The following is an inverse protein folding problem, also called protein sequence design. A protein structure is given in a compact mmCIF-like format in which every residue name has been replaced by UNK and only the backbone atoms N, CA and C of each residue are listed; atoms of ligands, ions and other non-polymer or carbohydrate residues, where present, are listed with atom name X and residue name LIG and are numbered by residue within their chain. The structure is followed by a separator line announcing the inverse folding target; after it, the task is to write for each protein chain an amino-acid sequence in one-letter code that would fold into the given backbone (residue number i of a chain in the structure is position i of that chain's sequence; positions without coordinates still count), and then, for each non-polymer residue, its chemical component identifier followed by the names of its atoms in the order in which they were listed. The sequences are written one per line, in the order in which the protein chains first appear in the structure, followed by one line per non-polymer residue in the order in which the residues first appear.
data_IF_986591878516
#
_entry.id   IF_986591878516
#
_cell.length_a   1.000
_cell.length_b   1.000
_cell.length_c   1.000
_cell.angle_alpha   90.00
_cell.angle_beta   90.00
_cell.angle_gamma   90.00
#
_symmetry.space_group_name_H-M   'P 1'
#
loop_
_entity.id
_entity.type
_entity.pdbx_description
1 polymer ?
#
# COMPACT_ATOMS: atom_id res chain seq x y z
N UNK A 1 -9.89 74.35 7.49
CA UNK A 1 -11.05 74.64 8.09
C UNK A 1 -12.17 73.49 7.74
N UNK A 2 -12.95 73.03 7.84
CA UNK A 2 -14.22 72.40 7.83
C UNK A 2 -14.77 71.85 7.13
N UNK A 3 -15.77 71.06 6.30
CA UNK A 3 -16.67 70.71 7.60
C UNK A 3 -17.31 69.11 6.55
N UNK A 4 -17.99 68.38 7.30
CA UNK A 4 -18.88 67.41 6.44
C UNK A 4 -19.75 67.80 5.69
N UNK A 5 -20.62 67.02 4.82
CA UNK A 5 -21.93 66.77 4.89
C UNK A 5 -22.42 65.89 3.54
N UNK A 6 -23.19 64.98 4.34
CA UNK A 6 -24.01 63.86 3.73
C UNK A 6 -25.49 64.06 3.00
N UNK A 7 -25.45 62.81 1.32
CA UNK A 7 -26.80 62.73 1.82
C UNK A 7 -27.00 61.30 1.20
N UNK A 8 -28.05 60.46 1.07
CA UNK A 8 -28.47 59.47 0.60
C UNK A 8 -29.48 59.01 -0.44
N UNK A 9 -29.26 57.76 -1.06
CA UNK A 9 -30.42 56.67 -1.94
C UNK A 9 -31.23 57.08 -2.20
N UNK A 10 -31.70 56.90 -3.18
CA UNK A 10 -32.61 56.02 -4.48
C UNK A 10 -32.52 54.56 -5.13
N UNK A 11 -33.94 54.22 -5.04
CA UNK A 11 -33.75 52.75 -5.45
C UNK A 11 -34.77 53.01 -6.98
N UNK A 12 -34.59 52.25 -8.36
CA UNK A 12 -35.09 51.36 -9.04
C UNK A 12 -35.29 50.67 -9.61
N UNK A 13 -36.71 50.24 -10.26
CA UNK A 13 -37.00 48.64 -10.28
C UNK A 13 -36.70 48.89 -11.70
N UNK A 14 -36.59 47.16 -12.24
CA UNK A 14 -37.64 46.65 -13.01
C UNK A 14 -36.90 45.62 -14.18
N UNK A 15 -37.54 44.43 -14.83
CA UNK A 15 -38.86 43.74 -14.58
C UNK A 15 -38.78 41.83 -13.92
N UNK A 16 -39.33 40.99 -14.16
CA UNK A 16 -39.73 40.20 -14.37
C UNK A 16 -39.96 39.66 -15.97
N UNK A 17 -39.26 38.11 -15.89
CA UNK A 17 -39.74 37.23 -16.72
C UNK A 17 -40.32 35.63 -16.15
N UNK A 18 -41.21 35.35 -16.89
CA UNK A 18 -42.45 34.61 -15.83
C UNK A 18 -42.31 33.06 -16.89
N UNK A 19 -41.61 31.66 -16.55
CA UNK A 19 -41.82 30.85 -17.62
C UNK A 19 -42.16 29.56 -16.85
N UNK A 20 -43.41 29.07 -16.53
CA UNK A 20 -44.07 27.67 -16.55
C UNK A 20 -43.08 26.72 -15.72
N UNK A 21 -44.51 26.79 -14.63
CA UNK A 21 -44.49 25.28 -14.18
C UNK A 21 -44.95 24.35 -14.27
N UNK A 22 -44.00 23.25 -14.65
CA UNK A 22 -44.79 21.83 -15.30
C UNK A 22 -44.56 20.88 -13.89
N UNK A 23 -46.06 20.76 -13.38
CA UNK A 23 -45.93 20.04 -12.11
C UNK A 23 -45.52 18.35 -13.10
N UNK A 24 -44.77 17.59 -12.42
CA UNK A 24 -44.72 16.52 -12.17
C UNK A 24 -45.04 15.75 -10.79
N UNK A 25 -45.77 14.94 -10.58
CA UNK A 25 -46.12 14.66 -9.15
C UNK A 25 -45.10 13.85 -8.55
N UNK A 26 -44.85 13.68 -7.11
CA UNK A 26 -44.29 13.49 -6.43
C UNK A 26 -45.04 12.17 -6.00
N UNK A 27 -44.41 10.77 -5.84
CA UNK A 27 -45.32 9.51 -5.47
C UNK A 27 -44.82 10.19 -3.92
N UNK A 28 -46.08 9.37 -3.29
CA UNK A 28 -46.65 9.24 -1.46
C UNK A 28 -45.36 8.84 -0.85
N UNK A 29 -44.60 9.51 -0.37
CA UNK A 29 -43.69 9.38 0.95
C UNK A 29 -44.76 8.73 1.78
N UNK A 30 -44.86 7.06 1.95
CA UNK A 30 -44.83 6.54 3.22
C UNK A 30 -43.42 7.11 4.53
N UNK A 31 -43.89 7.64 5.61
CA UNK A 31 -43.52 7.94 6.38
C UNK A 31 -43.23 6.34 6.94
N UNK A 32 -42.44 5.71 6.47
CA UNK A 32 -41.17 4.74 7.64
C UNK A 32 -40.53 5.18 8.58
N UNK A 33 -40.91 4.42 9.52
CA UNK A 33 -40.51 5.03 11.11
C UNK A 33 -39.16 5.01 11.04
N UNK A 34 -38.55 6.18 11.95
CA UNK A 34 -36.66 6.65 12.23
C UNK A 34 -36.02 5.68 12.68
N UNK A 35 -35.89 4.24 12.14
CA UNK A 35 -35.22 3.84 12.11
C UNK A 35 -33.56 4.10 11.60
N UNK A 36 -32.96 5.45 12.54
CA UNK A 36 -31.76 5.39 12.16
C UNK A 36 -31.14 4.86 10.89
N UNK A 37 -30.51 5.34 9.79
CA UNK A 37 -29.68 4.35 9.00
C UNK A 37 -28.84 3.84 9.25
N UNK A 38 -28.48 3.14 9.73
CA UNK A 38 -27.90 2.24 10.35
C UNK A 38 -26.57 1.34 9.27
N UNK A 39 -26.97 1.68 8.25
CA UNK A 39 -26.40 0.90 7.00
C UNK A 39 -25.47 2.07 6.17
N UNK A 40 -25.90 3.53 6.65
CA UNK A 40 -25.48 4.79 6.58
C UNK A 40 -25.28 4.75 4.60
N UNK A 41 -26.64 4.55 4.05
CA UNK A 41 -27.29 4.22 2.64
C UNK A 41 -27.37 5.73 2.14
N UNK A 42 -27.18 6.63 3.32
CA UNK A 42 -27.19 8.14 2.44
C UNK A 42 -26.67 8.88 1.80
N UNK A 43 -25.08 7.89 2.57
CA UNK A 43 -23.98 8.18 2.35
C UNK A 43 -23.18 7.95 0.75
N UNK A 44 -24.08 6.82 0.70
CA UNK A 44 -23.55 5.95 -0.61
C UNK A 44 -23.36 6.98 -1.72
N UNK A 45 -22.19 7.12 -2.93
CA UNK A 45 -21.97 7.24 -3.55
C UNK A 45 -22.33 6.79 -4.98
N UNK A 46 -22.67 7.38 -6.28
CA UNK A 46 -22.65 6.48 -7.59
C UNK A 46 -21.79 5.74 -7.89
N UNK A 47 -22.34 4.46 -7.70
CA UNK A 47 -20.66 3.33 -8.07
C UNK A 47 -20.36 3.38 -9.62
N UNK A 48 -19.11 3.99 -10.23
CA UNK A 48 -18.85 3.69 -11.31
C UNK A 48 -18.01 2.41 -11.21
N UNK A 49 -18.66 1.87 -11.95
CA UNK A 49 -17.82 0.28 -12.61
C UNK A 49 -17.44 0.45 -13.53
N UNK A 50 -15.56 0.71 -13.01
CA UNK A 50 -15.04 0.68 -14.10
C UNK A 50 -15.03 -0.30 -15.65
N UNK A 51 -15.10 0.15 -16.78
CA UNK A 51 -14.93 -0.92 -17.65
C UNK A 51 -13.33 -1.60 -17.69
N UNK A 52 -13.45 -2.83 -17.94
CA UNK A 52 -12.71 -3.94 -17.66
C UNK A 52 -12.40 -3.70 -19.38
N UNK A 53 -11.01 -3.70 -19.87
CA UNK A 53 -10.30 -3.99 -20.94
C UNK A 53 -9.89 -5.86 -21.06
N UNK A 54 -10.47 -6.47 -21.53
CA UNK A 54 -10.21 -7.70 -21.82
C UNK A 54 -8.15 -7.74 -22.25
N UNK A 55 -7.85 -6.99 -23.09
CA UNK A 55 -6.74 -7.05 -23.28
C UNK A 55 -5.53 -7.15 -22.40
N UNK A 56 -6.03 -6.57 -20.87
CA UNK A 56 -4.86 -6.79 -19.83
C UNK A 56 -5.29 -8.06 -18.83
N UNK A 57 -6.58 -8.72 -19.65
CA UNK A 57 -7.16 -10.32 -18.44
C UNK A 57 -5.35 -11.30 -18.28
N UNK A 58 -4.91 -11.29 -17.19
CA UNK A 58 -4.00 -12.39 -17.11
C UNK A 58 -2.76 -11.87 -17.19
N UNK A 59 -2.45 -10.16 -18.31
CA UNK A 59 -1.02 -10.16 -18.51
C UNK A 59 -0.31 -9.83 -17.37
N UNK A 60 1.06 -10.32 -17.62
CA UNK A 60 2.11 -10.16 -16.87
C UNK A 60 3.01 -9.02 -17.25
N UNK A 61 3.42 -8.02 -16.17
CA UNK A 61 4.29 -6.83 -16.67
C UNK A 61 5.82 -7.14 -15.72
N UNK A 62 5.85 -8.54 -15.43
CA UNK A 62 7.27 -9.09 -14.39
C UNK A 62 8.51 -8.53 -15.45
N UNK A 63 9.55 -8.66 -14.54
CA UNK A 63 11.05 -7.87 -14.50
C UNK A 63 11.36 -9.72 -15.53
N UNK A 64 11.41 -9.54 -17.38
CA UNK A 64 12.42 -11.06 -17.54
C UNK A 64 13.16 -11.40 -17.26
N UNK A 65 14.02 -12.24 -17.37
CA UNK A 65 15.57 -12.68 -16.80
C UNK A 65 16.22 -11.67 -16.99
N UNK A 66 16.44 -11.57 -18.46
CA UNK A 66 17.32 -10.80 -19.91
C UNK A 66 17.17 -9.14 -19.21
N UNK A 67 16.48 -8.80 -18.66
CA UNK A 67 16.06 -7.12 -18.03
C UNK A 67 16.53 -7.26 -16.73
N UNK A 68 16.72 -8.65 -15.89
CA UNK A 68 16.91 -8.05 -14.14
C UNK A 68 18.11 -8.35 -13.92
N UNK A 69 18.93 -7.87 -12.73
CA UNK A 69 20.15 -7.70 -12.55
C UNK A 69 20.45 -8.40 -11.90
N UNK A 70 21.36 -9.65 -12.26
CA UNK A 70 21.38 -11.27 -11.68
C UNK A 70 21.75 -10.89 -10.26
N UNK A 71 22.46 -10.16 -9.42
CA UNK A 71 23.08 -9.72 -8.50
C UNK A 71 21.43 -9.12 -7.23
N UNK A 72 20.92 -8.21 -7.92
CA UNK A 72 19.55 -8.19 -7.37
C UNK A 72 18.40 -9.02 -7.37
N UNK A 73 18.69 -10.16 -8.61
CA UNK A 73 17.63 -10.94 -8.90
C UNK A 73 18.02 -12.53 -7.43
N UNK A 74 19.08 -12.46 -7.30
CA UNK A 74 19.62 -13.70 -6.57
C UNK A 74 19.35 -12.96 -5.23
N UNK A 75 19.92 -11.82 -4.53
CA UNK A 75 20.15 -11.41 -3.54
C UNK A 75 18.32 -11.09 -3.41
N UNK A 76 17.96 -10.34 -3.48
CA UNK A 76 16.84 -9.78 -3.22
C UNK A 76 15.04 -10.47 -3.82
N UNK A 77 15.04 -11.50 -4.33
CA UNK A 77 14.11 -12.11 -5.28
C UNK A 77 14.09 -13.85 -4.59
N UNK A 78 14.37 -14.16 -3.63
CA UNK A 78 14.01 -15.48 -3.35
C UNK A 78 12.37 -15.55 -3.53
N UNK A 79 11.76 -15.18 -3.82
CA UNK A 79 10.21 -15.47 -4.12
C UNK A 79 10.13 -15.88 -5.62
N UNK A 80 10.73 -15.56 -6.28
CA UNK A 80 10.79 -15.73 -7.30
C UNK A 80 10.65 -17.77 -7.19
N UNK A 81 10.03 -18.47 -8.67
CA UNK A 81 9.80 -19.46 -8.48
C UNK A 81 9.82 -19.58 -10.15
N UNK A 82 10.35 -21.07 -9.95
CA UNK A 82 10.44 -21.63 -11.56
C UNK A 82 9.57 -20.93 -12.52
N UNK A 83 10.33 -20.68 -14.17
CA UNK A 83 9.41 -20.11 -15.04
C UNK A 83 8.00 -20.93 -15.33
N UNK A 84 8.63 -22.28 -15.66
CA UNK A 84 7.08 -23.41 -15.99
C UNK A 84 6.15 -22.95 -14.99
N UNK A 85 6.44 -23.07 -13.91
CA UNK A 85 5.98 -22.74 -12.38
C UNK A 85 4.89 -21.52 -12.77
N UNK A 86 5.72 -20.77 -13.19
CA UNK A 86 5.58 -18.62 -12.54
C UNK A 86 4.57 -18.67 -13.65
N UNK A 87 4.03 -19.23 -15.09
CA UNK A 87 3.32 -18.82 -15.90
C UNK A 87 2.17 -19.19 -15.69
N UNK A 88 2.10 -20.60 -14.88
CA UNK A 88 0.85 -21.62 -14.67
C UNK A 88 -0.11 -21.14 -13.42
N UNK A 89 0.83 -20.68 -12.13
CA UNK A 89 0.51 -20.48 -10.87
C UNK A 89 -1.06 -20.10 -10.49
N UNK A 90 -1.39 -19.99 -9.63
CA UNK A 90 -2.54 -19.37 -8.98
C UNK A 90 -2.59 -17.82 -9.37
N UNK A 91 -1.60 -17.34 -9.33
CA UNK A 91 -1.47 -15.63 -9.61
C UNK A 91 -1.09 -15.29 -10.84
N UNK A 92 -0.64 -16.22 -11.58
CA UNK A 92 -0.61 -16.45 -13.20
C UNK A 92 -2.42 -15.96 -13.67
N UNK A 93 -3.06 -17.09 -12.70
CA UNK A 93 -4.73 -17.16 -12.58
C UNK A 93 -5.58 -15.56 -12.39
N UNK A 94 -4.95 -14.45 -11.69
CA UNK A 94 -5.63 -13.78 -11.31
C UNK A 94 -6.05 -12.96 -12.10
N UNK A 95 -7.49 -12.07 -12.03
CA UNK A 95 -8.19 -11.37 -12.75
C UNK A 95 -7.58 -9.88 -12.28
N UNK A 96 -6.75 -9.25 -12.54
CA UNK A 96 -5.81 -7.79 -12.28
C UNK A 96 -6.19 -6.88 -13.44
N UNK A 97 -6.73 -6.87 -14.40
CA UNK A 97 -7.18 -5.96 -15.85
C UNK A 97 -7.07 -4.77 -15.03
N UNK A 98 -7.61 -3.95 -14.60
CA UNK A 98 -7.94 -2.49 -14.02
C UNK A 98 -6.58 -2.36 -13.77
N UNK A 99 -5.73 -2.55 -12.63
CA UNK A 99 -4.48 -2.59 -12.12
C UNK A 99 -3.02 -2.27 -13.28
N UNK A 100 -3.50 -3.58 -13.77
CA UNK A 100 -2.04 -3.60 -14.86
C UNK A 100 -2.83 -2.33 -16.36
N UNK A 101 -3.65 -2.47 -16.57
CA UNK A 101 -3.87 -1.32 -17.55
C UNK A 101 -3.40 0.07 -16.89
N UNK A 102 -3.64 0.29 -15.95
CA UNK A 102 -2.95 1.70 -14.62
C UNK A 102 -1.09 1.72 -14.71
N UNK A 103 -0.98 0.59 -14.27
CA UNK A 103 1.17 0.39 -14.62
C UNK A 103 1.12 0.63 -15.77
N UNK A 104 0.16 0.13 -16.65
CA UNK A 104 0.96 0.08 -18.60
C UNK A 104 1.27 1.39 -18.85
N UNK A 105 -0.13 2.05 -18.48
CA UNK A 105 -0.60 3.63 -19.25
C UNK A 105 -0.01 4.56 -18.16
N UNK A 106 0.57 4.42 -16.94
CA UNK A 106 0.80 5.61 -16.01
C UNK A 106 2.19 5.39 -15.81
N UNK A 107 2.86 4.09 -16.15
CA UNK A 107 4.50 3.96 -15.42
C UNK A 107 5.07 3.35 -17.28
N UNK A 108 4.69 2.13 -17.55
CA UNK A 108 5.34 1.52 -18.32
C UNK A 108 5.75 2.49 -19.92
N UNK A 109 4.23 2.57 -20.36
CA UNK A 109 4.12 3.28 -21.60
C UNK A 109 4.81 5.10 -21.68
N UNK A 110 4.83 5.44 -20.22
CA UNK A 110 6.04 7.09 -20.26
C UNK A 110 6.96 6.57 -19.88
N UNK A 111 7.96 5.53 -20.06
CA UNK A 111 9.19 5.17 -20.12
C UNK A 111 9.52 5.41 -18.57
N UNK A 112 8.77 5.42 -17.17
CA UNK A 112 9.06 5.96 -16.32
C UNK A 112 9.60 4.60 -15.71
N UNK A 113 10.29 4.57 -14.41
CA UNK A 113 11.29 3.12 -13.58
C UNK A 113 9.94 2.86 -12.67
N UNK A 114 9.85 1.70 -12.55
CA UNK A 114 8.90 0.92 -11.77
C UNK A 114 9.02 1.49 -10.66
N UNK A 115 7.12 0.93 -9.96
CA UNK A 115 7.33 0.93 -9.03
C UNK A 115 8.64 0.49 -7.84
N UNK A 116 8.95 0.95 -6.87
CA UNK A 116 10.07 0.11 -5.93
C UNK A 116 9.39 -0.11 -5.00
N UNK A 117 9.00 -1.62 -4.93
CA UNK A 117 8.52 -1.89 -3.15
C UNK A 117 9.59 -2.57 -2.07
N UNK A 118 10.07 -2.08 -1.49
CA UNK A 118 10.51 -2.92 -0.30
C UNK A 118 10.04 -3.83 0.72
N UNK A 119 10.02 -5.06 0.81
CA UNK A 119 8.95 -6.10 1.29
C UNK A 119 10.28 -6.55 2.49
N UNK A 120 9.41 -6.04 4.58
CA UNK A 120 9.88 -6.82 5.34
C UNK A 120 9.52 -7.61 5.86
N UNK A 121 9.90 -8.83 6.96
CA UNK A 121 8.99 -9.54 7.27
C UNK A 121 9.68 -10.39 9.04
N UNK A 122 8.67 -10.32 9.43
CA UNK A 122 9.00 -10.54 11.01
C UNK A 122 9.43 -11.37 11.61
N UNK A 123 10.15 -12.66 10.99
CA UNK A 123 10.43 -14.03 11.24
C UNK A 123 11.69 -15.05 11.18
N UNK A 124 12.50 -15.43 11.69
CA UNK A 124 13.84 -15.91 11.00
C UNK A 124 13.44 -17.42 11.53
N UNK A 125 12.34 -17.80 11.84
CA UNK A 125 12.04 -19.39 11.83
C UNK A 125 12.04 -20.27 10.43
N UNK A 126 12.84 -21.15 10.55
CA UNK A 126 12.99 -21.86 9.01
C UNK A 126 11.99 -21.90 8.41
N UNK A 127 10.21 -22.10 9.02
CA UNK A 127 9.55 -22.41 8.41
C UNK A 127 8.63 -20.96 8.89
N UNK A 128 8.82 -20.35 8.35
CA UNK A 128 8.11 -18.68 8.58
C UNK A 128 7.14 -18.35 8.06
N UNK A 129 5.94 -18.32 8.23
CA UNK A 129 4.80 -17.95 7.73
C UNK A 129 4.44 -16.33 7.31
N UNK A 130 5.23 -15.88 8.28
CA UNK A 130 5.20 -14.10 7.65
C UNK A 130 6.21 -14.01 6.50
N UNK A 131 7.16 -15.06 6.44
CA UNK A 131 7.76 -15.22 4.95
C UNK A 131 7.43 -15.40 4.11
N UNK A 132 6.52 -16.71 4.13
CA UNK A 132 5.82 -17.37 3.08
C UNK A 132 4.79 -16.05 2.73
N UNK A 133 4.17 -15.48 3.40
CA UNK A 133 3.06 -14.44 2.70
C UNK A 133 3.93 -13.05 2.43
N UNK A 134 4.80 -13.03 2.77
CA UNK A 134 5.75 -11.56 2.27
C UNK A 134 5.81 -12.09 0.91
N UNK A 135 6.26 -13.46 0.57
CA UNK A 135 6.38 -14.04 -0.58
C UNK A 135 5.50 -13.94 -1.85
N UNK A 136 4.41 -14.41 -1.26
CA UNK A 136 3.47 -14.40 -2.24
C UNK A 136 2.83 -13.18 -1.97
N UNK A 137 2.67 -11.96 -1.86
CA UNK A 137 2.83 -10.19 -1.58
C UNK A 137 3.79 -10.24 -2.83
N UNK A 138 4.72 -10.48 -2.73
CA UNK A 138 5.83 -9.92 -3.67
C UNK A 138 5.61 -10.37 -5.00
N UNK A 139 5.09 -11.65 -5.08
CA UNK A 139 4.96 -12.48 -6.39
C UNK A 139 3.54 -11.65 -7.08
N UNK A 140 2.62 -11.03 -6.55
CA UNK A 140 1.41 -10.81 -7.10
C UNK A 140 1.82 -9.24 -7.45
N UNK A 141 2.68 -8.25 -6.94
CA UNK A 141 3.36 -7.27 -6.96
C UNK A 141 4.46 -7.09 -8.06
N UNK A 142 5.11 -7.97 -8.30
CA UNK A 142 6.07 -8.50 -8.86
C UNK A 142 5.24 -9.05 -10.69
N UNK A 143 4.37 -9.53 -10.61
CA UNK A 143 3.20 -10.30 -11.75
C UNK A 143 2.55 -8.47 -12.24
N UNK A 144 2.11 -7.93 -11.44
CA UNK A 144 2.17 -6.48 -11.41
C UNK A 144 3.42 -5.22 -12.16
N UNK A 145 4.44 -5.84 -12.23
CA UNK A 145 5.54 -4.74 -13.01
C UNK A 145 6.22 -3.83 -11.89
N UNK A 146 6.12 -4.10 -10.53
CA UNK A 146 6.70 -3.43 -9.38
C UNK A 146 8.34 -3.96 -9.33
N UNK A 147 9.03 -3.25 -8.85
CA UNK A 147 10.75 -3.96 -8.74
C UNK A 147 10.32 -3.76 -7.02
N UNK A 148 10.35 -5.26 -7.06
CA UNK A 148 10.28 -5.51 -5.42
C UNK A 148 11.52 -6.26 -5.01
N UNK A 149 11.92 -5.87 -4.03
CA UNK A 149 13.28 -6.32 -3.08
C UNK A 149 12.57 -6.84 -1.76
N UNK A 150 13.09 -8.61 -1.36
CA UNK A 150 12.83 -8.70 0.04
C UNK A 150 13.94 -8.84 0.90
N UNK A 151 13.94 -7.97 2.23
CA UNK A 151 15.34 -7.75 2.44
C UNK A 151 15.40 -8.81 3.79
N UNK A 152 16.47 -9.26 3.56
CA UNK A 152 16.56 -10.91 4.46
C UNK A 152 16.96 -10.30 6.13
N UNK A 153 16.17 -10.15 7.21
CA UNK A 153 16.60 -9.66 8.67
C UNK A 153 17.95 -10.54 9.24
N UNK A 154 18.36 -11.79 8.28
CA UNK A 154 19.41 -12.31 9.19
C UNK A 154 20.55 -11.57 9.53
N UNK A 155 21.56 -11.84 10.67
CA UNK A 155 22.72 -11.00 11.03
C UNK A 155 22.14 -9.55 10.90
N UNK A 156 21.13 -9.25 10.99
CA UNK A 156 20.50 -7.68 11.56
C UNK A 156 21.31 -7.94 12.95
N UNK A 157 21.79 -6.81 13.44
CA UNK A 157 22.17 -6.33 15.29
C UNK A 157 21.01 -6.34 15.68
N UNK A 158 20.64 -5.98 17.06
CA UNK A 158 20.05 -4.85 17.71
C UNK A 158 20.13 -3.78 17.72
N UNK A 159 19.02 -2.66 17.64
CA UNK A 159 19.53 -1.67 17.36
C UNK A 159 20.09 -1.23 18.21
N UNK A 160 21.39 -0.34 18.19
CA UNK A 160 22.10 0.62 19.64
C UNK A 160 22.42 1.85 18.57
N UNK A 161 23.50 2.57 19.32
CA UNK A 161 23.88 3.47 18.80
C UNK A 161 25.30 3.80 18.12
N UNK A 162 25.74 2.03 18.18
CA UNK A 162 26.98 2.46 17.54
C UNK A 162 27.19 1.53 16.37
N UNK A 163 26.03 0.72 15.65
CA UNK A 163 26.42 -0.30 14.72
C UNK A 163 25.93 -0.03 13.86
N UNK A 164 25.72 1.53 13.12
CA UNK A 164 25.44 2.25 12.67
C UNK A 164 25.93 1.91 11.16
N UNK A 165 27.14 1.39 10.94
CA UNK A 165 28.10 1.18 9.86
C UNK A 165 28.19 -0.37 9.14
N UNK A 166 27.23 -1.07 10.00
CA UNK A 166 27.01 -2.61 9.99
C UNK A 166 26.22 -2.76 8.67
N UNK A 167 27.00 -3.51 8.26
CA UNK A 167 26.77 -4.33 6.51
C UNK A 167 25.23 -4.45 6.26
N UNK A 168 24.45 -4.90 7.39
CA UNK A 168 22.73 -5.06 6.80
C UNK A 168 22.23 -4.02 7.61
N UNK A 169 22.53 -3.11 8.21
CA UNK A 169 22.17 -1.77 8.57
C UNK A 169 22.18 -0.92 7.62
N UNK A 170 23.20 -0.73 6.42
CA UNK A 170 23.55 -0.30 5.52
C UNK A 170 22.74 -0.59 4.61
N UNK A 171 22.44 -2.01 4.09
CA UNK A 171 21.50 -2.50 3.08
C UNK A 171 20.29 -2.17 3.58
N UNK A 172 20.00 -1.89 4.77
CA UNK A 172 18.29 -1.72 4.91
C UNK A 172 17.90 -0.30 4.64
N UNK A 173 18.99 0.41 5.20
CA UNK A 173 18.80 2.08 4.82
C UNK A 173 18.78 2.41 3.42
N UNK A 174 19.26 1.44 2.81
CA UNK A 174 19.81 1.86 1.27
C UNK A 174 18.40 0.93 0.33
N UNK A 175 18.07 0.44 0.99
CA UNK A 175 16.45 -0.53 0.57
C UNK A 175 15.67 0.35 0.93
N UNK A 176 15.44 1.08 1.88
CA UNK A 176 14.51 1.39 2.76
C UNK A 176 14.14 3.26 2.02
N UNK A 177 15.79 3.43 1.44
CA UNK A 177 15.62 4.94 0.89
C UNK A 177 15.67 4.30 -0.49
N UNK A 178 15.83 3.68 -1.45
CA UNK A 178 15.09 3.20 -2.73
C UNK A 178 13.85 2.85 -3.15
N UNK A 179 13.40 2.34 -2.30
CA UNK A 179 11.64 2.31 -2.03
C UNK A 179 10.65 3.62 -2.29
N UNK A 180 9.61 3.06 -3.50
CA UNK A 180 8.04 4.28 -3.41
C UNK A 180 7.51 4.00 -1.93
N UNK A 181 7.48 2.61 -1.30
CA UNK A 181 6.13 1.94 -0.86
C UNK A 181 6.96 0.66 -0.21
N UNK A 182 6.24 0.40 1.04
CA UNK A 182 6.91 -0.92 1.77
C UNK A 182 5.57 -1.93 1.63
N UNK A 183 5.72 -2.95 1.80
CA UNK A 183 5.23 -4.10 2.54
C UNK A 183 5.74 -4.68 3.69
N UNK A 184 5.14 -4.40 5.03
CA UNK A 184 5.30 -4.62 6.34
C UNK A 184 4.52 -6.37 6.63
N UNK A 185 5.08 -7.05 6.78
CA UNK A 185 4.80 -8.80 7.26
C UNK A 185 5.69 -8.98 8.46
N UNK A 186 4.03 -9.21 9.71
CA UNK A 186 4.75 -9.59 10.94
C UNK A 186 3.77 -11.14 11.15
N UNK A 187 4.57 -11.67 11.93
CA UNK A 187 4.00 -12.55 12.99
C UNK A 187 3.02 -11.94 14.36
N UNK A 188 2.41 -12.53 14.91
CA UNK A 188 2.24 -12.06 15.77
C UNK A 188 2.57 -13.03 17.10
N UNK A 189 3.22 -12.07 17.64
CA UNK A 189 3.95 -12.96 19.23
C UNK A 189 3.49 -12.58 20.46
N UNK A 190 3.47 -13.21 21.56
CA UNK A 190 2.45 -12.72 22.54
C UNK A 190 1.55 -11.25 22.54
N UNK A 191 0.91 -11.62 21.47
CA UNK A 191 -0.12 -10.86 21.41
C UNK A 191 0.22 -8.97 20.52
N UNK A 192 1.52 -9.54 20.35
CA UNK A 192 1.84 -8.02 19.66
C UNK A 192 2.77 -8.32 18.59
N UNK A 193 3.66 -7.29 17.97
CA UNK A 193 4.76 -7.00 16.63
C UNK A 193 5.87 -7.78 16.92
N UNK A 194 6.52 -8.45 16.63
CA UNK A 194 7.72 -9.63 16.43
C UNK A 194 9.00 -8.60 16.98
N UNK A 195 9.97 -8.64 17.82
CA UNK A 195 11.30 -7.80 17.88
C UNK A 195 12.13 -8.37 16.95
N UNK A 196 12.04 -9.47 15.90
CA UNK A 196 12.44 -9.19 14.76
C UNK A 196 12.21 -7.99 13.96
N UNK A 197 10.86 -8.14 13.85
CA UNK A 197 10.37 -7.18 12.89
C UNK A 197 10.53 -5.67 13.30
N UNK A 198 10.31 -5.14 14.69
CA UNK A 198 10.67 -3.84 15.52
C UNK A 198 12.09 -4.07 14.85
N UNK A 199 12.91 -4.38 15.49
CA UNK A 199 14.37 -3.74 15.19
C UNK A 199 14.48 -3.59 13.91
N UNK A 200 14.01 -3.95 12.67
CA UNK A 200 14.32 -3.30 11.51
C UNK A 200 13.37 -1.90 11.34
N UNK A 201 12.83 -1.79 11.99
CA UNK A 201 12.34 -0.57 11.71
C UNK A 201 12.90 0.56 12.79
N UNK A 202 13.23 -0.43 13.49
CA UNK A 202 14.33 0.86 14.39
C UNK A 202 15.26 1.35 14.10
N UNK A 203 16.15 0.54 12.85
CA UNK A 203 17.51 0.57 12.12
C UNK A 203 16.87 2.15 11.17
N UNK A 204 15.57 2.04 10.73
CA UNK A 204 15.35 3.31 9.68
C UNK A 204 15.57 4.60 10.74
N UNK A 205 16.09 5.72 10.28
CA UNK A 205 16.24 6.98 10.53
C UNK A 205 14.72 7.55 10.30
N UNK A 206 13.99 8.50 10.90
CA UNK A 206 13.17 9.68 10.32
C UNK A 206 13.83 10.37 9.29
N UNK A 207 15.03 10.96 10.13
CA UNK A 207 15.66 12.22 8.91
C UNK A 207 17.51 11.36 9.11
N UNK A 208 18.10 11.64 7.93
CA UNK A 208 19.66 11.40 7.85
C UNK A 208 20.36 12.76 7.20
N UNK A 209 20.27 13.87 7.56
CA UNK A 209 20.61 15.15 6.76
C UNK A 209 19.55 15.46 6.34
N UNK A 210 19.26 15.81 5.10
CA UNK A 210 18.22 15.79 4.39
C UNK A 210 17.43 14.80 3.53
N UNK A 211 17.85 13.51 3.90
CA UNK A 211 17.03 12.42 3.50
C UNK A 211 16.43 12.05 4.40
N UNK A 212 15.19 11.90 4.07
CA UNK A 212 13.90 11.48 5.01
C UNK A 212 13.00 9.61 3.96
N UNK A 213 13.82 8.46 4.74
CA UNK A 213 14.01 7.46 4.11
C UNK A 213 12.39 6.80 3.68
N UNK A 214 11.44 7.57 5.02
CA UNK A 214 10.12 6.59 4.70
C UNK A 214 8.79 7.90 4.34
N UNK A 215 9.37 9.07 4.52
CA UNK A 215 8.02 10.13 4.60
C UNK A 215 8.01 10.12 3.26
N UNK A 216 6.12 10.14 3.18
CA UNK A 216 5.05 10.14 1.93
C UNK A 216 5.07 8.86 1.29
N UNK A 217 5.85 7.99 1.31
CA UNK A 217 5.40 6.83 0.77
C UNK A 217 4.85 5.60 1.03
N UNK A 218 3.83 5.22 0.37
CA UNK A 218 2.65 3.92 0.69
C UNK A 218 3.37 2.81 1.27
N UNK A 219 2.69 2.69 2.43
CA UNK A 219 2.58 1.16 3.07
C UNK A 219 1.57 0.43 3.15
N UNK A 220 2.01 -1.05 2.93
CA UNK A 220 0.43 -2.05 2.89
C UNK A 220 1.78 -2.93 4.42
N UNK A 221 0.46 -3.01 4.83
CA UNK A 221 0.46 -4.33 6.08
C UNK A 221 0.09 -5.25 5.77
N UNK A 222 0.68 -6.26 7.06
CA UNK A 222 -0.04 -7.74 6.90
C UNK A 222 0.40 -8.17 8.17
N UNK A 223 -0.75 -9.60 9.23
CA UNK A 223 -0.22 -10.12 9.77
C UNK A 223 -0.19 -11.74 9.44
N UNK A 224 0.73 -12.82 9.88
CA UNK A 224 0.12 -14.45 10.23
C UNK A 224 -0.22 -14.06 11.70
N UNK A 225 -1.18 -15.45 12.45
CA UNK A 225 -1.26 -15.44 13.39
C UNK A 225 -1.14 -17.18 13.42
N UNK A 226 -0.87 -17.76 15.01
CA UNK A 226 -0.63 -18.94 15.47
C UNK A 226 -2.00 -19.97 15.26
N UNK A 227 -2.94 -18.71 16.17
CA UNK A 227 -4.52 -19.13 16.76
C UNK A 227 -5.32 -18.46 16.17
N UNK A 228 -6.12 -18.26 16.95
CA UNK A 228 -7.48 -17.22 16.25
C UNK A 228 -7.21 -16.21 15.45
N UNK A 229 -7.97 -15.33 14.97
CA UNK A 229 -7.86 -14.40 13.99
C UNK A 229 -8.18 -12.84 14.99
N UNK A 230 -6.46 -12.20 14.89
CA UNK A 230 -6.18 -11.12 15.89
C UNK A 230 -5.77 -9.91 14.69
N UNK A 231 -5.73 -9.27 15.48
CA UNK A 231 -5.38 -7.75 14.48
C UNK A 231 -4.47 -6.75 15.45
N UNK A 232 -3.33 -7.45 16.42
CA UNK A 232 -3.09 -6.36 17.14
C UNK A 232 -1.76 -5.84 16.46
N UNK A 233 -0.95 -7.01 15.79
CA UNK A 233 0.27 -6.71 15.32
C UNK A 233 -0.11 -5.27 13.64
N UNK A 234 -1.57 -5.39 12.79
CA UNK A 234 -1.86 -4.85 12.00
C UNK A 234 -1.94 -3.28 12.77
N UNK A 235 -2.69 -3.16 13.59
CA UNK A 235 -3.06 -1.84 14.34
C UNK A 235 -1.37 -1.22 14.85
N UNK A 236 -0.83 -1.92 15.45
CA UNK A 236 0.50 -1.36 16.08
C UNK A 236 1.53 -1.09 14.61
N UNK A 237 0.92 -1.88 13.67
CA UNK A 237 2.16 -1.64 12.04
C UNK A 237 1.33 -0.37 11.64
N UNK A 238 0.21 -0.20 12.02
CA UNK A 238 -0.51 1.14 11.51
C UNK A 238 -0.13 2.25 11.69
N UNK A 239 -0.09 2.34 13.40
CA UNK A 239 0.56 2.82 14.13
C UNK A 239 2.25 3.71 13.90
N UNK A 240 2.94 2.08 13.64
CA UNK A 240 4.10 2.57 13.03
C UNK A 240 4.24 3.18 11.76
N UNK A 241 3.40 2.77 10.94
CA UNK A 241 3.62 3.43 9.73
C UNK A 241 3.35 4.91 9.73
N UNK A 242 2.09 5.46 10.49
CA UNK A 242 2.01 6.73 10.93
C UNK A 242 3.05 7.41 11.52
N UNK A 243 3.59 6.91 12.59
CA UNK A 243 4.97 7.44 13.04
C UNK A 243 6.36 7.22 12.36
N UNK A 244 6.13 6.80 11.00
CA UNK A 244 7.70 6.54 9.71
C UNK A 244 6.93 7.71 9.13
N UNK A 245 5.60 8.61 8.96
CA UNK A 245 5.30 9.52 7.96
C UNK A 245 5.07 8.50 6.87
N UNK A 246 4.01 7.40 6.60
CA UNK A 246 3.76 6.47 5.60
C UNK A 246 2.75 6.99 5.48
N UNK A 247 2.39 6.49 3.89
CA UNK A 247 0.56 6.56 4.13
C UNK A 247 0.26 5.08 4.07
N UNK A 248 -0.09 4.73 4.94
CA UNK A 248 -0.52 3.00 5.03
C UNK A 248 -2.10 3.16 4.21
N UNK A 249 -2.53 2.42 3.67
CA UNK A 249 -3.20 1.99 2.81
C UNK A 249 -4.45 1.59 3.75
N UNK A 250 -5.91 1.55 3.65
CA UNK A 250 -6.75 1.56 4.39
C UNK A 250 -7.28 -0.40 4.08
N UNK A 251 -6.59 -1.11 3.65
CA UNK A 251 -6.59 -2.17 3.28
C UNK A 251 -5.80 -3.15 3.94
N UNK A 252 -5.70 -4.60 4.67
CA UNK A 252 -4.65 -4.86 5.27
C UNK A 252 -5.48 -6.21 5.67
N UNK A 253 -4.40 -7.42 5.70
CA UNK A 253 -4.39 -9.01 5.44
C UNK A 253 -4.11 -8.72 7.03
N UNK A 254 -4.68 -10.07 7.93
CA UNK A 254 -4.45 -11.05 8.89
C UNK A 254 -4.99 -12.69 8.47
N UNK A 255 -3.80 -12.95 8.55
CA UNK A 255 -4.28 -14.66 8.64
C UNK A 255 -4.29 -15.58 9.67
N UNK A 256 -5.59 -15.93 9.68
CA UNK A 256 -5.33 -16.78 11.35
C UNK A 256 -4.90 -18.15 11.33
N UNK A 257 -4.79 -18.87 12.03
CA UNK A 257 -4.44 -20.13 12.03
C UNK A 257 -3.56 -20.57 11.05
N UNK A 258 -2.00 -19.83 10.43
CA UNK A 258 -1.19 -19.56 9.33
C UNK A 258 -1.15 -20.87 8.84
N UNK A 259 -0.60 -21.89 9.63
CA UNK A 259 -0.02 -23.31 9.27
C UNK A 259 -1.30 -24.28 8.42
N UNK A 260 -2.89 -23.59 8.38
CA UNK A 260 -3.13 -24.40 7.63
C UNK A 260 -3.58 -23.60 6.51
N UNK A 261 -2.93 -22.41 5.97
CA UNK A 261 -3.28 -21.98 4.73
C UNK A 261 -1.65 -22.30 3.57
N UNK A 262 -0.92 -22.58 3.96
CA UNK A 262 0.12 -22.98 3.55
C UNK A 262 0.41 -24.49 2.68
N UNK A 263 0.75 -24.99 1.64
CA UNK A 263 1.03 -25.74 1.29
C UNK A 263 2.12 -26.53 1.98
N UNK A 264 2.47 -27.85 1.89
CA UNK A 264 3.39 -28.31 2.42
C UNK A 264 4.85 -28.16 1.99
N UNK A 265 6.30 -28.29 2.33
CA UNK A 265 6.79 -27.35 1.75
C UNK A 265 7.52 -28.66 0.65
N UNK A 266 7.74 -29.83 0.50
CA UNK A 266 7.48 -31.09 -0.48
C UNK A 266 6.63 -30.83 -1.22
N UNK A 267 5.29 -30.34 -0.91
CA UNK A 267 4.28 -30.05 -1.76
C UNK A 267 4.77 -30.17 -3.64
N UNK A 268 4.62 -30.95 -4.52
CA UNK A 268 5.18 -30.71 -5.50
C UNK A 268 4.37 -29.63 -6.53
N UNK A 269 2.93 -29.41 -5.89
CA UNK A 269 2.27 -28.45 -6.37
C UNK A 269 2.68 -27.30 -6.50
N UNK A 270 2.92 -26.38 -7.68
CA UNK A 270 3.60 -24.76 -7.77
C UNK A 270 4.72 -24.58 -6.50
N UNK A 271 5.45 -25.89 -6.45
CA UNK A 271 6.84 -25.32 -5.72
C UNK A 271 6.78 -25.74 -4.52
N UNK A 272 5.46 -25.92 -3.65
CA UNK A 272 5.56 -26.19 -2.40
C UNK A 272 5.23 -24.52 -1.36
N UNK A 273 4.85 -24.68 -0.15
CA UNK A 273 4.67 -23.31 0.73
C UNK A 273 3.86 -22.32 0.63
N UNK A 274 2.59 -22.66 -1.19
CA UNK A 274 2.56 -22.01 -1.50
C UNK A 274 0.71 -21.50 -0.29
N UNK A 275 0.82 -20.63 -0.58
CA UNK A 275 -0.83 -19.99 -0.15
C UNK A 275 -2.18 -20.85 -0.56
N UNK A 276 -3.06 -21.72 0.02
CA UNK A 276 -4.01 -22.14 -0.40
C UNK A 276 -5.30 -20.80 -0.55
N UNK A 277 -6.20 -21.51 -1.74
CA UNK A 277 -7.14 -20.87 -1.87
C UNK A 277 -8.15 -20.56 -0.69
N UNK A 278 -8.33 -19.31 -0.15
CA UNK A 278 -9.39 -18.67 0.56
C UNK A 278 -9.37 -17.70 0.59
N UNK A 279 -10.46 -16.74 1.21
CA UNK A 279 -11.50 -15.04 1.42
C UNK A 279 -9.84 -14.93 2.14
N UNK A 280 -8.75 -15.32 2.79
CA UNK A 280 -7.50 -14.16 3.41
C UNK A 280 -6.41 -14.13 2.07
N UNK A 281 -6.53 -15.59 1.00
CA UNK A 281 -5.50 -15.08 0.19
C UNK A 281 -6.31 -14.08 -1.01
N UNK A 282 -7.81 -13.74 -1.09
CA UNK A 282 -8.25 -13.10 -2.45
C UNK A 282 -8.46 -11.62 -0.95
N UNK A 283 -8.22 -11.65 0.12
CA UNK A 283 -7.57 -10.26 0.92
C UNK A 283 -6.34 -9.37 0.65
N UNK A 284 -5.81 -10.85 0.57
CA UNK A 284 -3.73 -10.47 0.44
C UNK A 284 -3.85 -9.53 -1.06
N UNK A 285 -4.78 -10.26 -2.52
CA UNK A 285 -4.87 -9.91 -3.57
C UNK A 285 -5.56 -8.07 -3.45
N UNK A 286 -6.17 -8.03 -3.22
CA UNK A 286 -7.33 -6.96 -2.68
C UNK A 286 -5.71 -5.89 -2.05
N UNK A 287 -5.00 -6.13 -1.34
CA UNK A 287 -4.18 -5.23 -0.81
C UNK A 287 -2.87 -4.94 -1.02
N UNK A 288 -2.09 -6.25 -2.51
CA UNK A 288 -1.79 -5.33 -3.16
C UNK A 288 -1.86 -4.55 -4.09
N UNK A 289 -3.32 -4.62 -4.76
CA UNK A 289 -4.04 -4.26 -6.08
C UNK A 289 -4.27 -2.78 -5.80
N UNK A 290 -4.74 -2.24 -4.23
CA UNK A 290 -4.85 -1.39 -3.67
C UNK A 290 -3.31 -0.60 -3.48
N UNK A 291 -2.37 -1.20 -2.96
CA UNK A 291 -1.20 -0.85 -2.66
C UNK A 291 -0.58 0.22 -4.17
N UNK A 292 -0.54 -1.03 -5.49
CA UNK A 292 -0.18 -0.42 -6.51
C UNK A 292 -0.67 0.75 -7.01
N UNK A 293 -2.38 0.55 -7.00
CA UNK A 293 -3.04 1.99 -7.27
C UNK A 293 -2.87 2.97 -6.73
N UNK A 294 -2.80 2.80 -5.64
CA UNK A 294 -2.40 4.30 -4.46
C UNK A 294 -0.79 4.51 -4.82
N UNK A 295 -0.08 3.94 -5.13
CA UNK A 295 1.83 4.12 -5.20
C UNK A 295 1.45 4.93 -6.66
N UNK A 296 0.83 4.62 -7.68
CA UNK A 296 1.21 5.10 -8.82
C UNK A 296 0.23 6.26 -8.27
N UNK A 297 -0.84 6.58 -7.57
CA UNK A 297 -1.41 8.16 -7.54
C UNK A 297 -0.90 8.94 -6.79
N UNK A 298 -0.11 8.26 -5.80
CA UNK A 298 0.74 9.21 -4.53
C UNK A 298 2.19 9.51 -5.25
N UNK A 299 2.96 8.74 -5.78
CA UNK A 299 4.53 8.71 -6.09
C UNK A 299 4.69 9.86 -6.72
N UNK A 300 3.91 10.43 -7.90
CA UNK A 300 4.74 12.07 -8.63
C UNK A 300 4.14 13.03 -7.48
N UNK A 301 3.90 12.49 -6.40
CA UNK A 301 3.22 14.16 -5.27
C UNK A 301 3.92 13.92 -3.97
N UNK A 302 4.88 12.86 -3.80
CA UNK A 302 5.87 13.08 -2.51
C UNK A 302 6.02 14.25 -2.08
N UNK A 303 6.90 15.00 -3.12
CA UNK A 303 7.88 16.50 -2.68
C UNK A 303 6.90 17.07 -1.91
N UNK A 304 5.50 17.79 -2.79
CA UNK A 304 4.29 17.99 -2.57
C UNK A 304 3.82 17.92 -1.17
N UNK A 305 3.58 16.40 -1.16
CA UNK A 305 3.10 16.21 0.70
C UNK A 305 4.10 16.16 1.69
N UNK A 306 5.45 16.61 1.21
CA UNK A 306 6.30 16.67 1.66
C UNK A 306 6.58 17.97 2.55
N UNK A 307 5.98 18.76 1.55
CA UNK A 307 6.01 20.46 1.74
C UNK A 307 5.09 21.08 2.96
N UNK A 308 5.26 21.44 4.00
CA UNK A 308 4.74 21.65 5.26
C UNK A 308 4.86 23.12 5.34
N UNK A 309 3.49 23.60 5.96
CA UNK A 309 3.41 25.06 6.77
C UNK A 309 4.54 25.19 7.78
N UNK A 310 4.58 23.84 8.79
CA UNK A 310 5.07 24.75 9.71
C UNK A 310 6.80 24.18 9.31
N UNK A 311 7.15 23.73 8.71
CA UNK A 311 8.50 23.56 8.16
C UNK A 311 9.00 24.64 7.13
N UNK A 312 7.89 25.48 6.30
CA UNK A 312 8.63 26.41 5.92
C UNK A 312 9.02 27.70 6.27
N UNK A 313 8.48 28.19 7.72
CA UNK A 313 9.14 28.67 8.79
C UNK A 313 10.88 28.61 9.24
N UNK A 314 11.27 27.70 9.39
CA UNK A 314 12.18 27.20 10.05
C UNK A 314 13.64 27.04 9.29
N UNK A 315 13.25 27.19 7.33
CA UNK A 315 14.29 28.00 6.32
C UNK A 315 14.46 29.09 6.36
N UNK A 316 13.25 29.95 6.95
CA UNK A 316 13.35 31.55 6.89
C UNK A 316 14.18 32.70 7.88
N UNK A 317 14.08 31.44 8.81
CA UNK A 317 15.30 31.78 10.49
C UNK A 317 16.70 31.60 9.88
N UNK A 318 17.01 31.03 8.97
CA UNK A 318 18.32 30.44 8.87
C UNK A 318 18.81 31.35 8.11
N UNK A 319 18.51 32.23 7.10
CA UNK A 319 18.90 33.10 6.44
C UNK A 319 19.06 34.46 6.84
#
# INVERSE_FOLDING_TARGET
MLSLSFRPLRSTLVPAVQRTLAQQASPSAHIRPIMGDLNNTGAARERIVPTVDPSYKFRSFAISLRDDDPVVREKYRPFLISDAVHESDWIAKLELATVAEMVEREILSKGKDRLRVLVLYGSLRSRSYSKLLAYEASRILFRLGCDVRVYDPAGLPVKDDVQHNHPKVQELRELSKWSDGHVWVTPEQHGNLTAVFKNQIDWIPLSTGSVRPTQGRTLAIAQVNGGSQSFNAVNSLRILGRWMRMFTIPNQSSVPMAWTHFTDADDPAEGGSRFKPSSNRDRLVDCMEEFVKYTIVMRPHFDLFGDRFSERNDVKGAS
#
